data_IF_849889458473
#
_entry.id   IF_849889458473
#
_cell.length_a   1.000
_cell.length_b   1.000
_cell.length_c   1.000
_cell.angle_alpha   90.00
_cell.angle_beta   90.00
_cell.angle_gamma   90.00
#
_symmetry.space_group_name_H-M   'P 1'
#
loop_
_entity.id
_entity.type
_entity.pdbx_description
1 polymer ?
#
# COMPACT_ATOMS: atom_id res chain seq x y z
N UNK A 1 -7.60 6.63 -17.97
CA UNK A 1 -8.78 5.76 -16.79
C UNK A 1 -8.28 5.02 -16.09
N UNK A 2 -7.93 4.96 -14.62
CA UNK A 2 -7.77 3.69 -14.01
C UNK A 2 -8.79 2.92 -14.00
N UNK A 3 -9.00 1.74 -14.18
CA UNK A 3 -10.31 0.63 -14.43
C UNK A 3 -10.74 0.05 -13.42
N UNK A 4 -11.37 0.77 -11.98
CA UNK A 4 -11.76 0.63 -10.69
C UNK A 4 -12.46 -1.12 -11.21
N UNK A 5 -13.23 -1.05 -11.69
CA UNK A 5 -14.59 -2.55 -12.28
C UNK A 5 -13.44 -3.62 -12.52
N UNK A 6 -12.35 -3.70 -13.33
CA UNK A 6 -11.25 -4.37 -13.47
C UNK A 6 -10.34 -4.81 -12.24
N UNK A 7 -10.16 -3.82 -11.27
CA UNK A 7 -9.18 -3.93 -10.44
C UNK A 7 -9.95 -4.53 -8.94
N UNK A 8 -11.24 -4.30 -9.09
CA UNK A 8 -11.71 -4.84 -8.11
C UNK A 8 -12.84 -6.15 -8.66
N UNK A 9 -12.19 -6.78 -9.55
CA UNK A 9 -13.19 -8.02 -9.91
C UNK A 9 -12.52 -9.64 -8.48
N UNK A 10 -13.33 -9.66 -8.62
CA UNK A 10 -12.89 -11.14 -7.23
C UNK A 10 -11.80 -10.40 -5.80
N UNK A 11 -12.25 -8.67 -5.99
CA UNK A 11 -11.70 -8.41 -4.84
C UNK A 11 -12.34 -8.76 -3.18
N UNK A 12 -11.05 -9.49 -2.57
CA UNK A 12 -10.77 -9.30 -1.23
C UNK A 12 -9.60 -8.59 -0.72
N UNK A 13 -10.44 -7.72 0.29
CA UNK A 13 -9.02 -6.50 1.26
C UNK A 13 -7.84 -7.47 1.56
N UNK A 14 -8.32 -8.56 2.38
CA UNK A 14 -6.92 -9.72 3.17
C UNK A 14 -6.16 -10.09 2.09
N UNK A 15 -6.43 -10.29 0.89
CA UNK A 15 -5.60 -11.04 0.14
C UNK A 15 -5.17 -10.28 -1.25
N UNK A 16 -5.43 -8.79 -1.07
CA UNK A 16 -5.46 -8.31 -2.71
C UNK A 16 -3.90 -7.90 -2.66
N UNK A 17 -3.77 -8.14 -3.91
CA UNK A 17 -2.26 -7.50 -4.64
C UNK A 17 -1.82 -6.06 -4.18
N UNK A 18 -0.48 -6.07 -3.96
CA UNK A 18 0.21 -4.40 -3.00
C UNK A 18 -0.10 -3.38 -4.08
N UNK A 19 -0.18 -3.53 -5.16
CA UNK A 19 -0.74 -2.88 -6.57
C UNK A 19 -2.13 -2.06 -5.73
N UNK A 20 -3.26 -3.07 -6.17
CA UNK A 20 -4.21 -2.93 -6.08
C UNK A 20 -5.01 -2.07 -4.16
N UNK A 21 -3.71 -2.76 -2.98
CA UNK A 21 -4.05 -2.01 -2.11
C UNK A 21 -3.18 -0.81 -2.04
N UNK A 22 -2.35 -0.51 -2.65
CA UNK A 22 -1.68 1.12 -3.09
C UNK A 22 -3.24 2.29 -3.56
N UNK A 23 -3.31 1.27 -4.91
CA UNK A 23 -4.47 1.81 -5.14
C UNK A 23 -5.35 2.64 -4.85
N UNK A 24 -6.27 1.59 -3.96
CA UNK A 24 -7.38 1.78 -2.69
C UNK A 24 -6.66 3.11 -1.79
N UNK A 25 -5.65 2.90 -1.21
CA UNK A 25 -4.81 3.62 -0.12
C UNK A 25 -4.88 5.12 -0.62
N UNK A 26 -4.70 5.18 -2.02
CA UNK A 26 -4.13 6.30 -2.54
C UNK A 26 -5.18 7.26 -3.20
N UNK A 27 -6.00 6.37 -4.17
CA UNK A 27 -7.57 6.99 -3.80
C UNK A 27 -8.77 7.54 -3.07
N UNK A 28 -8.69 6.64 -1.72
CA UNK A 28 -9.44 7.22 -0.64
C UNK A 28 -8.57 7.59 0.37
N UNK A 29 -7.44 8.12 0.17
CA UNK A 29 -6.59 9.22 1.07
C UNK A 29 -7.14 10.33 1.15
N UNK A 30 -7.33 10.46 2.08
CA UNK A 30 -7.49 12.15 2.76
C UNK A 30 -6.70 12.53 3.36
N UNK A 31 -6.15 13.97 3.13
CA UNK A 31 -4.82 14.73 4.29
C UNK A 31 -5.19 14.20 5.36
N UNK A 32 -4.12 13.67 5.80
CA UNK A 32 -3.82 13.11 7.59
C UNK A 32 -2.84 13.74 8.26
N UNK A 33 -3.08 14.55 9.29
CA UNK A 33 -1.59 15.24 9.55
C UNK A 33 -0.14 14.19 10.56
N UNK A 34 -1.24 12.69 10.61
CA UNK A 34 -0.02 12.56 10.68
C UNK A 34 0.45 10.59 10.03
N UNK A 35 -0.35 10.80 9.02
CA UNK A 35 -0.05 10.02 7.72
C UNK A 35 0.40 10.57 6.48
N UNK A 36 1.53 10.43 5.73
CA UNK A 36 1.54 10.63 4.95
C UNK A 36 2.26 9.72 3.23
N UNK A 37 1.24 9.60 2.45
CA UNK A 37 1.75 8.21 1.74
C UNK A 37 2.49 8.55 0.88
N UNK A 38 2.78 10.21 0.54
CA UNK A 38 4.09 10.41 -0.40
C UNK A 38 5.60 10.00 0.24
N UNK A 39 5.81 9.98 1.43
CA UNK A 39 6.26 10.48 2.25
C UNK A 39 6.90 8.68 2.89
N UNK A 40 5.42 8.09 3.10
CA UNK A 40 5.95 6.27 3.41
C UNK A 40 6.57 5.86 2.46
N UNK A 41 6.39 6.24 0.78
CA UNK A 41 6.66 5.88 -0.25
C UNK A 41 7.89 5.95 -0.66
N UNK A 42 8.60 7.08 -0.16
CA UNK A 42 9.72 8.09 -0.56
C UNK A 42 10.54 7.21 0.31
N UNK A 43 10.13 7.01 1.51
CA UNK A 43 10.96 6.23 2.65
C UNK A 43 11.58 5.05 2.13
N UNK A 44 10.13 3.91 1.51
CA UNK A 44 10.58 2.66 1.48
C UNK A 44 11.88 1.95 0.66
N UNK A 45 12.49 2.47 -0.06
CA UNK A 45 13.82 1.96 -0.53
C UNK A 45 14.73 2.14 0.51
N UNK A 46 14.57 3.00 1.35
CA UNK A 46 15.24 3.24 2.56
C UNK A 46 14.98 2.11 3.82
N UNK A 47 13.77 1.79 3.80
CA UNK A 47 12.85 0.90 4.87
C UNK A 47 12.19 -0.32 4.48
N UNK A 48 12.54 -0.84 3.12
CA UNK A 48 12.14 -2.49 2.28
C UNK A 48 11.29 -2.84 3.06
N UNK A 49 11.92 -2.85 4.11
CA UNK A 49 10.90 -3.97 5.16
C UNK A 49 9.44 -3.66 5.38
N UNK A 50 9.49 -2.78 5.69
CA UNK A 50 8.16 -2.08 5.67
C UNK A 50 6.95 -2.36 5.22
N UNK A 51 7.70 -2.81 3.67
CA UNK A 51 6.35 -2.65 2.65
C UNK A 51 5.38 -4.19 3.43
N UNK A 52 6.26 -5.16 3.84
CA UNK A 52 5.51 -6.07 4.01
C UNK A 52 5.18 -6.35 5.74
N UNK A 53 5.74 -5.99 6.91
CA UNK A 53 6.51 -5.82 8.49
C UNK A 53 5.06 -4.86 8.64
N UNK A 54 4.53 -3.61 7.99
CA UNK A 54 3.73 -2.96 8.21
C UNK A 54 2.85 -1.94 7.47
N UNK A 55 3.29 -1.53 6.28
CA UNK A 55 2.23 -0.68 5.60
C UNK A 55 1.02 -1.40 4.63
N UNK A 56 1.08 -3.27 4.45
CA UNK A 56 -0.03 -3.27 3.79
C UNK A 56 -1.05 -3.47 4.82
N UNK A 57 -0.48 -4.11 6.32
CA UNK A 57 -1.60 -4.25 7.31
C UNK A 57 -2.13 -2.51 7.52
N UNK A 58 -1.27 -1.62 7.47
CA UNK A 58 -1.78 -0.20 7.75
C UNK A 58 -2.79 0.37 6.55
N UNK A 59 -2.74 0.05 4.95
CA UNK A 59 -3.07 0.38 4.27
C UNK A 59 -4.69 -0.82 4.31
N UNK A 60 -4.69 -1.79 4.58
CA UNK A 60 -5.91 -2.70 4.62
C UNK A 60 -6.46 -2.15 5.61
N UNK A 61 -6.09 -1.75 6.66
CA UNK A 61 -6.80 -1.41 8.14
C UNK A 61 -7.47 0.19 7.66
N UNK A 62 -6.51 1.13 6.92
CA UNK A 62 -6.93 2.27 6.32
C UNK A 62 -7.91 2.28 5.37
N UNK A 63 -8.05 1.74 4.39
CA UNK A 63 -8.89 1.40 3.58
C UNK A 63 -10.12 0.44 4.09
N UNK A 64 -10.48 -0.23 4.94
CA UNK A 64 -12.04 -0.32 5.44
C UNK A 64 -12.31 0.62 6.74
N UNK A 65 -11.41 1.14 7.72
CA UNK A 65 -12.46 3.04 7.74
C UNK A 65 -12.59 3.69 7.04
N UNK A 66 -12.09 3.63 5.92
CA UNK A 66 -12.73 5.15 5.25
C UNK A 66 -13.70 4.24 3.98
N UNK A 67 -13.57 2.99 3.91
CA UNK A 67 -15.33 2.59 3.18
C UNK A 67 -16.43 2.47 4.66
N UNK A 68 -16.04 2.30 5.40
CA UNK A 68 -17.21 2.50 6.83
C UNK A 68 -17.36 4.25 6.92
N UNK A 69 -16.51 5.02 6.50
CA UNK A 69 -16.90 6.60 6.37
C UNK A 69 -17.81 6.55 5.17
N UNK A 70 -17.56 6.53 4.29
CA UNK A 70 -18.43 6.41 2.72
C UNK A 70 -19.58 6.04 3.07
N UNK A 71 -19.62 4.43 3.91
CA UNK A 71 -20.58 3.52 4.12
C UNK A 71 -20.54 3.01 2.89
N UNK A 72 -19.49 2.29 2.46
CA UNK A 72 -19.71 1.28 1.42
C UNK A 72 -19.22 -0.01 1.88
N UNK A 73 -19.87 -1.11 1.56
CA UNK A 73 -19.42 -2.16 1.80
C UNK A 73 -18.41 -2.41 0.82
N UNK A 74 -17.24 -3.74 1.42
CA UNK A 74 -16.23 -4.15 0.44
C UNK A 74 -16.45 -5.68 -0.01
N UNK A 75 -17.85 -5.91 0.47
CA UNK A 75 -18.52 -7.23 -0.24
C UNK A 75 -18.99 -7.02 -1.64
N UNK A 76 -19.15 -8.20 -2.62
CA UNK A 76 -19.65 -8.15 -3.87
C UNK A 76 -20.84 -7.40 -4.41
N UNK A 77 -21.48 -7.02 -3.23
CA UNK A 77 -23.07 -6.51 -2.93
C UNK A 77 -23.32 -5.11 -2.89
N UNK A 78 -21.92 -4.61 -2.91
CA UNK A 78 -21.41 -2.79 -2.70
C UNK A 78 -20.35 -2.66 -3.19
N UNK A 79 -20.28 -3.47 -4.56
CA UNK A 79 -18.58 -3.24 -5.64
C UNK A 79 -19.03 -2.47 -6.56
N UNK A 80 -20.44 -2.33 -7.26
CA UNK A 80 -20.50 -0.74 -7.80
C UNK A 80 -20.77 0.79 -7.45
N UNK A 81 -21.15 0.41 -6.01
CA UNK A 81 -21.24 1.51 -5.55
C UNK A 81 -19.53 1.89 -5.13
N UNK A 82 -18.98 0.61 -4.95
CA UNK A 82 -17.12 0.99 -4.37
C UNK A 82 -16.65 2.02 -6.14
N UNK A 83 -16.79 0.83 -6.69
CA UNK A 83 -16.22 1.29 -8.08
C UNK A 83 -16.67 3.17 -8.36
N UNK A 84 -18.14 3.49 -8.61
CA UNK A 84 -18.41 4.34 -8.67
C UNK A 84 -17.82 5.63 -7.80
N UNK A 85 -17.75 5.27 -6.31
CA UNK A 85 -17.25 6.49 -5.47
C UNK A 85 -15.82 6.30 -5.62
N UNK A 86 -14.56 5.45 -6.15
CA UNK A 86 -13.36 5.16 -6.34
C UNK A 86 -12.92 6.09 -7.54
N UNK A 87 -14.05 6.37 -8.37
CA UNK A 87 -13.74 6.56 -9.95
C UNK A 87 -14.57 8.31 -9.41
N UNK A 88 -15.32 8.71 -8.85
CA UNK A 88 -15.36 10.15 -8.22
C UNK A 88 -14.16 10.65 -7.67
N UNK A 89 -13.69 9.87 -6.67
CA UNK A 89 -12.50 10.62 -5.72
C UNK A 89 -11.48 10.55 -6.35
N UNK A 90 -10.99 9.47 -7.54
CA UNK A 90 -10.39 9.42 -8.42
C UNK A 90 -10.09 10.79 -9.09
N UNK A 91 -10.99 11.26 -9.81
CA UNK A 91 -11.83 12.18 -10.58
C UNK A 91 -11.01 13.59 -10.04
N UNK A 92 -11.62 13.77 -8.94
CA UNK A 92 -11.16 14.91 -8.09
C UNK A 92 -10.27 15.57 -8.08
N UNK A 93 -8.93 14.32 -7.93
CA UNK A 93 -7.82 14.43 -7.22
C UNK A 93 -6.73 13.60 -8.89
N UNK A 94 -7.30 13.73 -9.77
CA UNK A 94 -6.49 12.56 -11.02
C UNK A 94 -4.96 13.01 -10.79
N UNK A 95 -4.38 14.80 -10.71
CA UNK A 95 -2.98 14.52 -11.29
C UNK A 95 -2.43 14.14 -9.65
N UNK A 96 -2.78 14.34 -8.99
CA UNK A 96 -1.73 14.01 -7.70
C UNK A 96 -2.11 12.16 -7.51
N UNK A 97 -3.09 11.64 -7.75
CA UNK A 97 -3.70 10.20 -7.72
C UNK A 97 -2.75 9.39 -9.02
N UNK A 98 -2.23 10.17 -9.70
CA UNK A 98 -1.22 9.64 -11.05
C UNK A 98 0.77 10.00 -10.45
N UNK A 99 0.38 11.10 -10.21
CA UNK A 99 2.00 11.02 -9.43
C UNK A 99 2.32 10.49 -8.46
N UNK A 100 1.33 9.76 -7.25
CA UNK A 100 1.48 9.44 -6.19
C UNK A 100 1.29 7.96 -6.05
N UNK A 101 0.68 7.28 -7.42
CA UNK A 101 0.53 5.81 -7.75
C UNK A 101 1.74 5.57 -8.46
N UNK A 102 2.18 6.19 -9.45
CA UNK A 102 3.44 6.28 -10.31
C UNK A 102 4.81 5.69 -9.29
N UNK A 103 4.87 7.36 -8.54
CA UNK A 103 5.93 6.89 -7.74
C UNK A 103 5.79 5.47 -6.45
N UNK A 104 4.69 5.36 -6.18
CA UNK A 104 4.46 3.90 -5.42
C UNK A 104 4.76 2.73 -6.25
N UNK A 105 4.65 2.36 -7.18
CA UNK A 105 4.52 1.54 -8.21
C UNK A 105 5.89 1.32 -8.60
N UNK A 106 6.71 2.78 -8.84
CA UNK A 106 8.36 2.63 -9.34
C UNK A 106 8.89 1.88 -8.26
N UNK A 107 8.77 2.46 -6.68
CA UNK A 107 9.74 2.12 -5.06
C UNK A 107 8.98 0.57 -4.89
N UNK A 108 7.31 0.03 -4.37
CA UNK A 108 7.26 -0.87 -4.81
C UNK A 108 8.06 -2.08 -5.54
N UNK A 109 8.20 -1.91 -6.81
CA UNK A 109 9.04 -2.71 -7.96
C UNK A 109 10.01 -2.92 -7.42
N UNK A 110 10.60 -1.64 -6.97
CA UNK A 110 12.27 -2.18 -6.66
C UNK A 110 12.55 -2.19 -5.75
N UNK A 111 12.15 -2.47 -5.14
CA UNK A 111 11.64 -2.79 -3.07
C UNK A 111 11.70 -4.83 -3.92
N UNK A 112 10.32 -4.90 -3.89
CA UNK A 112 10.15 -6.34 -4.25
C UNK A 112 11.54 -6.79 -5.10
N UNK A 113 11.93 -5.93 -6.49
CA UNK A 113 13.07 -6.58 -7.37
C UNK A 113 14.36 -6.98 -6.16
N UNK A 114 14.39 -6.10 -5.69
CA UNK A 114 15.28 -5.76 -4.41
C UNK A 114 15.78 -7.82 -3.45
N UNK A 115 13.89 -7.70 -2.73
CA UNK A 115 14.45 -8.72 -2.05
C UNK A 115 14.18 -10.24 -2.77
N UNK A 116 13.95 -10.13 -4.23
CA UNK A 116 13.85 -11.14 -4.88
C UNK A 116 15.81 -11.73 -5.26
N UNK A 117 16.29 -10.57 -5.66
CA UNK A 117 17.79 -10.44 -5.98
C UNK A 117 18.49 -11.62 -5.23
N UNK A 118 19.26 -12.87 -5.52
CA UNK A 118 20.37 -13.72 -4.86
C UNK A 118 21.27 -12.90 -3.96
N UNK A 119 21.37 -11.80 -4.81
CA UNK A 119 22.56 -10.71 -4.30
C UNK A 119 22.80 -9.79 -3.12
N UNK A 120 21.86 -9.99 -2.35
CA UNK A 120 21.83 -9.06 -1.41
C UNK A 120 22.38 -8.84 -0.13
N UNK A 121 23.30 -8.49 -0.09
CA UNK A 121 24.22 -8.58 1.50
C UNK A 121 23.14 -7.73 2.18
N UNK A 122 22.28 -8.63 3.12
CA UNK A 122 21.86 -7.77 4.24
C UNK A 122 22.97 -6.95 5.21
N UNK A 123 23.66 -5.64 5.66
CA UNK A 123 24.66 -5.70 6.62
C UNK A 123 23.43 -5.47 7.60
N UNK A 124 23.70 -6.72 8.82
CA UNK A 124 23.47 -6.66 10.25
C UNK A 124 24.47 -6.00 10.72
N UNK A 125 23.71 -4.73 11.34
CA UNK A 125 23.87 -3.72 12.16
C UNK A 125 24.57 -4.32 13.44
N UNK A 126 25.90 -3.86 14.19
CA UNK A 126 26.69 -4.33 15.14
C UNK A 126 25.22 -4.69 16.64
N UNK A 127 24.37 -4.37 16.42
CA UNK A 127 22.96 -4.89 17.73
C UNK A 127 22.37 -5.63 17.26
N UNK A 128 21.82 -5.94 15.95
CA UNK A 128 21.19 -7.53 15.42
C UNK A 128 22.36 -8.25 15.36
N UNK A 129 23.49 -8.61 15.08
CA UNK A 129 24.41 -9.36 15.86
C UNK A 129 24.92 -9.47 16.81
N UNK A 130 24.73 -8.54 18.16
CA UNK A 130 24.52 -8.81 19.42
C UNK A 130 23.27 -9.05 19.85
N UNK A 131 22.32 -9.03 19.49
CA UNK A 131 20.96 -9.90 19.68
C UNK A 131 20.77 -10.98 19.44
N UNK A 132 21.24 -11.51 18.09
CA UNK A 132 21.98 -12.93 17.46
C UNK A 132 22.20 -13.80 18.08
N UNK A 133 23.42 -13.13 18.95
CA UNK A 133 24.12 -14.28 19.84
C UNK A 133 23.69 -14.37 21.32
N UNK A 134 23.00 -13.42 21.58
CA UNK A 134 22.28 -13.64 23.25
C UNK A 134 21.32 -14.56 23.00
N UNK A 135 20.80 -14.74 21.59
CA UNK A 135 19.47 -15.64 21.08
C UNK A 135 20.01 -17.34 20.95
N UNK A 136 21.14 -17.47 20.71
CA UNK A 136 21.78 -18.49 20.48
C UNK A 136 22.69 -19.35 21.81
N UNK A 137 22.12 -18.86 22.82
CA UNK A 137 22.90 -19.46 23.94
C UNK A 137 21.54 -19.90 24.63
#
# INVERSE_FOLDING_TARGET
MYDFKQLLNGFDINNAPIDTLLVLRVTLDKADPIQDIEQDLLDLPDFPERLFESYVDEWKSFIKRQCKVHNIGLGTASREKLVNKLQALFSEREPWCKKVLQLGLEQITYVTQIQSSENIQVLTSSRKRAIERLLSL
#
